data_IF_862487978543
#
_entry.id   IF_862487978543
#
_cell.length_a   1.000
_cell.length_b   1.000
_cell.length_c   1.000
_cell.angle_alpha   90.00
_cell.angle_beta   90.00
_cell.angle_gamma   90.00
#
_symmetry.space_group_name_H-M   'P 1'
#
loop_
_entity.id
_entity.type
_entity.pdbx_description
1 polymer ?
#
# COMPACT_ATOMS: atom_id res chain seq x y z
N UNK A 1 -2.70 -12.74 -8.12
CA UNK A 1 -3.77 -13.72 -7.40
C UNK A 1 -4.61 -13.75 -7.63
N UNK A 2 -4.97 -14.86 -8.18
CA UNK A 2 -6.14 -15.40 -8.49
C UNK A 2 -7.27 -16.65 -7.08
N UNK A 3 -7.95 -16.45 -6.66
CA UNK A 3 -8.38 -17.50 -6.29
C UNK A 3 -8.60 -18.98 -6.66
N UNK A 4 -8.85 -19.70 -6.46
CA UNK A 4 -8.75 -21.43 -7.00
C UNK A 4 -9.54 -21.67 -7.65
N UNK A 5 -11.06 -21.00 -7.11
CA UNK A 5 -12.56 -20.92 -7.71
C UNK A 5 -12.70 -19.94 -8.65
N UNK A 6 -11.62 -19.21 -9.23
CA UNK A 6 -11.89 -17.78 -9.82
C UNK A 6 -12.32 -18.34 -11.67
N UNK A 7 -13.37 -17.60 -11.87
CA UNK A 7 -13.73 -18.21 -13.46
C UNK A 7 -12.33 -17.90 -14.49
N UNK A 8 -11.15 -17.14 -13.70
CA UNK A 8 -9.87 -17.16 -14.71
C UNK A 8 -8.99 -17.67 -14.59
N UNK A 9 -8.87 -18.71 -12.84
CA UNK A 9 -7.85 -19.66 -12.80
C UNK A 9 -8.69 -21.03 -13.74
N UNK A 10 -10.34 -21.19 -13.89
CA UNK A 10 -10.46 -21.93 -14.48
C UNK A 10 -10.28 -22.17 -16.06
N UNK A 11 -10.71 -20.96 -16.71
CA UNK A 11 -9.99 -20.75 -17.59
C UNK A 11 -8.31 -20.89 -18.32
N UNK A 12 -7.99 -20.61 -17.30
CA UNK A 12 -5.98 -20.83 -17.72
C UNK A 12 -6.17 -22.42 -17.37
N UNK A 13 -6.83 -22.74 -16.41
CA UNK A 13 -6.19 -24.62 -16.76
C UNK A 13 -7.13 -25.20 -17.76
N UNK A 14 -8.19 -24.89 -18.20
CA UNK A 14 -8.62 -25.50 -19.45
C UNK A 14 -7.47 -24.87 -20.74
N UNK A 15 -7.41 -24.22 -20.69
CA UNK A 15 -5.48 -23.71 -21.05
C UNK A 15 -4.53 -24.46 -21.73
N UNK A 16 -4.40 -24.93 -20.44
CA UNK A 16 -3.40 -25.70 -20.33
C UNK A 16 -2.16 -24.75 -19.73
N UNK A 17 -2.05 -23.35 -19.11
CA UNK A 17 -1.46 -22.59 -18.77
C UNK A 17 -0.97 -22.73 -17.71
N UNK A 18 0.57 -22.94 -17.39
CA UNK A 18 1.07 -23.25 -16.44
C UNK A 18 1.45 -22.07 -15.44
N UNK A 19 1.11 -21.96 -13.87
CA UNK A 19 1.07 -21.19 -12.93
C UNK A 19 1.18 -21.75 -11.39
N UNK A 20 1.93 -20.97 -11.13
CA UNK A 20 2.80 -21.18 -9.65
C UNK A 20 1.71 -20.77 -8.42
N UNK A 21 0.99 -21.77 -7.88
CA UNK A 21 0.33 -21.36 -6.50
C UNK A 21 1.08 -20.70 -5.14
N UNK A 22 0.73 -20.36 -5.27
CA UNK A 22 1.21 -19.33 -3.86
C UNK A 22 0.34 -19.64 -2.43
N UNK A 23 1.20 -20.23 -1.36
CA UNK A 23 0.71 -20.58 -0.22
C UNK A 23 0.23 -19.43 0.94
N UNK A 24 0.90 -18.92 0.70
CA UNK A 24 1.16 -17.40 1.58
C UNK A 24 -0.07 -16.91 1.88
N UNK A 25 -0.59 -16.71 3.18
CA UNK A 25 -1.92 -16.35 3.58
C UNK A 25 -1.94 -14.75 3.10
N UNK A 26 -3.39 -14.21 2.85
CA UNK A 26 -3.64 -12.93 2.06
C UNK A 26 -4.19 -12.58 3.81
N UNK A 27 -4.30 -11.09 4.06
CA UNK A 27 -4.56 -10.57 4.89
C UNK A 27 -5.55 -9.45 4.61
N UNK A 28 -6.87 -9.57 5.55
CA UNK A 28 -7.76 -8.93 4.95
C UNK A 28 -8.10 -7.79 6.28
N UNK A 29 -8.44 -6.50 6.36
CA UNK A 29 -9.10 -5.95 7.20
C UNK A 29 -10.78 -5.52 6.89
N UNK A 30 -11.53 -5.97 7.72
CA UNK A 30 -13.26 -5.99 7.54
C UNK A 30 -13.56 -4.95 8.75
N UNK A 31 -14.36 -4.74 8.31
CA UNK A 31 -15.07 -3.48 9.88
C UNK A 31 -15.84 -4.10 9.78
N UNK A 32 -16.89 -4.17 11.24
CA UNK A 32 -17.49 -4.63 11.81
C UNK A 32 -19.15 -3.51 11.62
N UNK A 33 -20.53 -3.64 11.29
CA UNK A 33 -21.29 -3.02 11.30
C UNK A 33 -21.58 -1.82 12.01
N UNK A 34 -21.55 -0.79 11.75
CA UNK A 34 -21.66 0.42 12.54
C UNK A 34 -20.60 0.53 13.92
N UNK A 35 -19.14 0.25 13.40
CA UNK A 35 -18.14 0.64 14.24
C UNK A 35 -17.58 1.68 13.49
N UNK A 36 -16.64 2.75 14.37
CA UNK A 36 -16.52 3.77 14.51
C UNK A 36 -14.85 3.84 14.14
N UNK A 37 -14.15 4.18 14.15
CA UNK A 37 -12.55 4.39 13.38
C UNK A 37 -12.03 4.24 14.86
N UNK A 38 -12.37 4.85 15.99
CA UNK A 38 -11.61 4.46 16.95
C UNK A 38 -12.13 3.64 17.78
N UNK A 39 -12.91 3.00 17.74
CA UNK A 39 -13.73 1.85 17.98
C UNK A 39 -12.13 0.65 17.13
N UNK A 40 -12.91 0.57 15.86
CA UNK A 40 -11.74 -0.10 15.79
C UNK A 40 -10.44 -0.49 15.56
N UNK A 41 -9.51 0.96 16.17
CA UNK A 41 -8.19 1.17 16.45
C UNK A 41 -7.79 1.12 17.88
N UNK A 42 -9.23 0.83 18.78
CA UNK A 42 -8.97 0.70 20.34
C UNK A 42 -8.91 -0.67 19.93
N UNK A 43 -9.84 -1.56 19.41
CA UNK A 43 -9.78 -3.11 19.40
C UNK A 43 -8.75 -3.79 18.83
N UNK A 44 -7.94 -3.08 18.24
CA UNK A 44 -6.88 -3.69 17.65
C UNK A 44 -5.53 -3.22 18.21
N UNK A 45 -5.22 -2.12 19.28
CA UNK A 45 -3.82 -1.70 19.25
C UNK A 45 -4.35 -1.02 20.82
N UNK A 46 -3.26 -1.52 21.59
CA UNK A 46 -2.93 -0.53 23.22
C UNK A 46 -3.05 0.88 22.72
N UNK A 47 -3.75 1.24 24.05
CA UNK A 47 -3.91 2.71 23.92
C UNK A 47 -2.13 3.65 24.14
N UNK A 48 -1.05 2.94 24.84
CA UNK A 48 0.08 3.66 24.86
C UNK A 48 0.73 3.45 23.02
N UNK A 49 0.67 2.12 22.53
CA UNK A 49 0.94 1.93 20.70
C UNK A 49 0.24 3.76 19.98
N UNK A 50 -1.18 3.54 20.23
CA UNK A 50 -1.86 4.58 19.72
C UNK A 50 -1.53 5.73 19.78
N UNK A 51 -1.04 6.31 20.97
CA UNK A 51 -0.35 7.41 21.74
C UNK A 51 1.49 7.80 21.11
N UNK A 52 2.14 6.77 21.08
CA UNK A 52 3.19 7.07 20.66
C UNK A 52 3.19 7.44 18.66
N UNK A 53 2.16 6.28 18.18
CA UNK A 53 1.81 6.29 16.33
C UNK A 53 1.50 7.97 16.92
N UNK A 54 0.33 8.57 17.12
CA UNK A 54 0.09 9.80 17.11
C UNK A 54 1.10 11.21 17.34
N UNK A 55 2.12 10.87 18.30
CA UNK A 55 3.28 11.68 19.06
C UNK A 55 3.99 11.65 17.60
N UNK A 56 4.61 10.34 17.55
CA UNK A 56 5.36 10.43 15.93
C UNK A 56 4.96 10.97 14.70
N UNK A 57 3.75 10.93 14.36
CA UNK A 57 3.45 11.28 13.70
C UNK A 57 3.47 13.12 13.51
N UNK A 58 2.43 13.20 15.01
CA UNK A 58 2.54 15.36 14.94
C UNK A 58 4.23 15.86 14.59
N UNK A 59 5.32 14.76 15.05
CA UNK A 59 6.73 14.95 15.07
C UNK A 59 7.10 14.98 13.92
N UNK A 60 6.62 14.08 13.06
CA UNK A 60 7.53 14.11 11.58
C UNK A 60 6.82 15.44 10.97
N UNK A 61 5.66 15.56 11.05
CA UNK A 61 4.88 16.95 10.59
C UNK A 61 5.56 18.27 11.29
N UNK A 62 5.76 18.58 11.90
CA UNK A 62 6.33 19.54 12.74
C UNK A 62 7.46 19.74 12.35
N UNK A 63 8.81 18.72 12.23
CA UNK A 63 9.76 18.81 12.10
C UNK A 63 10.41 19.07 10.59
N UNK A 64 9.25 18.34 9.58
CA UNK A 64 9.84 18.47 8.10
C UNK A 64 8.60 19.06 7.60
N UNK A 65 7.63 19.58 8.05
CA UNK A 65 6.25 20.26 6.80
C UNK A 65 5.59 18.72 6.27
N UNK A 66 5.87 17.62 6.41
CA UNK A 66 5.23 16.49 5.24
C UNK A 66 4.11 15.86 5.64
N UNK A 67 3.30 16.52 4.31
CA UNK A 67 2.22 16.23 4.05
C UNK A 67 1.70 14.64 3.03
N UNK A 68 0.86 14.62 3.34
CA UNK A 68 0.37 12.92 2.28
C UNK A 68 -0.57 14.03 1.73
N UNK A 69 -0.39 13.47 0.12
CA UNK A 69 -0.81 13.75 -1.37
C UNK A 69 -1.09 12.62 -1.82
N UNK A 70 -2.39 12.83 -2.80
CA UNK A 70 -2.64 11.73 -3.97
C UNK A 70 -2.25 12.30 -5.05
N UNK A 71 -0.98 12.05 -5.84
CA UNK A 71 -0.87 12.12 -6.83
C UNK A 71 -2.01 11.87 -8.19
N UNK A 72 -2.06 13.41 -9.11
CA UNK A 72 -2.87 13.80 -9.88
C UNK A 72 -2.16 14.33 -11.22
N UNK A 73 -1.16 14.53 -10.99
CA UNK A 73 -0.33 14.98 -12.40
C UNK A 73 0.22 13.79 -13.05
N UNK A 74 0.22 13.85 -14.30
CA UNK A 74 1.06 12.33 -14.65
C UNK A 74 2.41 12.61 -14.80
N UNK A 75 3.13 13.81 -14.31
CA UNK A 75 4.32 13.80 -13.94
C UNK A 75 4.73 13.48 -12.26
N UNK A 76 4.51 13.69 -11.74
CA UNK A 76 4.44 13.51 -10.67
C UNK A 76 4.14 12.05 -9.51
N UNK A 77 3.10 11.40 -11.09
CA UNK A 77 2.87 9.96 -10.85
C UNK A 77 4.35 9.52 -11.35
N UNK A 78 4.44 9.84 -12.58
CA UNK A 78 5.63 8.87 -13.25
C UNK A 78 7.13 9.20 -11.51
N UNK A 79 7.00 10.56 -11.33
CA UNK A 79 8.35 10.46 -10.46
C UNK A 79 8.51 9.53 -9.00
N UNK A 80 6.72 9.57 -8.28
CA UNK A 80 6.39 8.97 -7.23
C UNK A 80 6.77 7.37 -7.31
N UNK A 81 6.37 6.61 -8.52
CA UNK A 81 6.33 5.49 -8.85
C UNK A 81 7.60 5.10 -9.35
N UNK A 82 8.67 5.78 -9.88
CA UNK A 82 9.83 5.91 -10.16
C UNK A 82 10.60 5.51 -8.99
N UNK A 83 10.26 6.87 -7.72
CA UNK A 83 10.67 6.89 -6.43
C UNK A 83 10.71 5.51 -5.90
N UNK A 84 9.38 4.85 -5.99
CA UNK A 84 8.81 3.82 -5.13
C UNK A 84 9.71 2.85 -5.79
N UNK A 85 10.04 2.93 -7.05
CA UNK A 85 11.06 1.28 -7.61
C UNK A 85 12.24 1.54 -7.26
N UNK A 86 12.79 2.71 -7.20
CA UNK A 86 14.23 2.96 -7.09
C UNK A 86 14.41 2.42 -5.24
N UNK A 87 13.49 3.18 -4.11
CA UNK A 87 13.68 2.62 -3.03
C UNK A 87 13.58 1.10 -3.01
N UNK A 88 12.71 0.87 -3.17
CA UNK A 88 12.38 -1.00 -3.26
C UNK A 88 13.46 -1.77 -3.69
N UNK A 89 13.77 -1.24 -4.59
CA UNK A 89 15.45 -2.32 -5.21
C UNK A 89 16.77 -2.00 -3.93
N UNK A 90 16.17 -0.64 -3.39
CA UNK A 90 17.80 -0.52 -2.39
C UNK A 90 17.44 -1.34 -1.39
N UNK A 91 15.84 -1.31 -0.83
CA UNK A 91 15.61 -2.02 0.61
C UNK A 91 15.70 -3.66 0.21
N UNK A 92 15.73 -4.26 -1.18
CA UNK A 92 15.78 -5.88 -1.29
C UNK A 92 17.31 -5.78 -1.84
N UNK A 93 18.57 -5.21 -1.94
CA UNK A 93 19.74 -5.31 -2.58
C UNK A 93 19.86 -6.46 -2.11
N UNK A 94 20.67 -6.59 -0.66
CA UNK A 94 20.39 -7.62 0.13
C UNK A 94 19.78 -8.52 -0.03
N UNK A 95 18.95 -8.89 0.31
CA UNK A 95 17.77 -10.00 -0.04
C UNK A 95 17.28 -10.93 -1.33
N UNK A 96 18.24 -10.62 -2.20
CA UNK A 96 18.05 -11.07 -3.60
C UNK A 96 16.36 -11.13 -4.26
N UNK A 97 15.45 -10.22 -3.66
CA UNK A 97 14.09 -10.19 -4.21
C UNK A 97 13.87 -8.80 -4.62
N UNK A 98 14.27 -8.75 -6.14
CA UNK A 98 14.35 -7.43 -6.77
C UNK A 98 13.84 -7.71 -8.16
N UNK A 99 14.33 -8.69 -8.55
CA UNK A 99 14.23 -9.09 -10.72
C UNK A 99 11.99 -8.21 -10.75
N UNK A 100 11.52 -8.14 -9.86
CA UNK A 100 10.17 -7.36 -10.63
C UNK A 100 10.33 -5.93 -10.88
N UNK A 101 11.04 -5.57 -9.45
CA UNK A 101 11.20 -3.90 -8.95
C UNK A 101 12.65 -3.93 -9.86
N UNK A 102 13.22 -4.14 -10.85
CA UNK A 102 14.36 -3.67 -11.56
C UNK A 102 13.94 -3.76 -13.22
N UNK A 103 12.96 -4.39 -13.48
CA UNK A 103 11.81 -4.53 -14.70
C UNK A 103 11.73 -2.97 -15.37
N UNK A 104 12.74 -2.38 -15.75
CA UNK A 104 11.92 -1.07 -16.40
C UNK A 104 10.59 -0.99 -17.50
N UNK A 105 10.06 -2.30 -17.99
CA UNK A 105 8.68 -2.40 -18.56
C UNK A 105 7.38 -2.61 -17.66
N UNK A 106 7.97 -3.14 -16.10
CA UNK A 106 7.01 -3.44 -15.33
C UNK A 106 6.83 -1.60 -14.58
N UNK A 107 7.85 -1.09 -14.97
CA UNK A 107 7.62 0.13 -14.16
C UNK A 107 7.04 1.33 -14.91
N UNK A 108 7.68 1.30 -16.09
CA UNK A 108 6.26 1.94 -17.05
C UNK A 108 5.06 1.68 -17.41
N UNK A 109 4.75 0.06 -17.51
CA UNK A 109 3.53 -0.27 -16.94
C UNK A 109 2.91 0.20 -16.16
N UNK A 110 3.06 0.27 -15.00
CA UNK A 110 2.62 0.75 -13.27
C UNK A 110 2.39 2.60 -13.72
N UNK A 111 3.85 3.25 -14.07
CA UNK A 111 3.48 4.94 -14.72
C UNK A 111 2.18 4.79 -15.80
N UNK A 112 2.06 4.23 -16.78
CA UNK A 112 1.13 4.01 -17.57
C UNK A 112 -0.42 3.99 -17.36
N UNK A 113 -0.53 2.84 -16.81
CA UNK A 113 -2.04 2.18 -15.94
C UNK A 113 -2.53 3.68 -14.90
N UNK A 114 -1.39 4.33 -13.87
CA UNK A 114 -1.86 4.76 -13.21
C UNK A 114 -2.31 6.11 -13.88
N UNK A 115 -1.64 6.69 -14.84
CA UNK A 115 -1.37 8.21 -15.17
C UNK A 115 -3.03 8.05 -16.54
N UNK A 116 -3.14 6.97 -16.59
CA UNK A 116 -4.47 6.78 -17.59
C UNK A 116 -5.45 7.68 -16.91
N UNK A 117 -5.81 8.05 -17.71
CA UNK A 117 -7.66 8.93 -17.50
C UNK A 117 -8.39 8.08 -17.88
N UNK A 118 -8.57 6.54 -17.95
CA UNK A 118 -9.25 5.96 -18.30
C UNK A 118 -10.58 5.76 -17.06
N UNK A 119 -11.60 5.69 -17.12
CA UNK A 119 -12.78 5.95 -15.91
C UNK A 119 -12.65 4.20 -15.51
N UNK A 120 -12.00 3.32 -15.95
CA UNK A 120 -11.82 1.64 -15.25
C UNK A 120 -10.62 1.57 -14.37
N UNK A 121 -9.89 2.72 -14.57
CA UNK A 121 -8.25 2.98 -13.90
C UNK A 121 -8.80 2.79 -12.56
N UNK A 122 -8.50 1.55 -11.77
CA UNK A 122 -8.89 1.38 -9.96
C UNK A 122 -7.68 2.12 -9.64
N UNK A 123 -6.03 2.10 -10.20
CA UNK A 123 -4.68 2.85 -9.53
C UNK A 123 -4.74 4.16 -9.02
N UNK A 124 -4.17 3.90 -7.79
CA UNK A 124 -3.62 5.11 -7.45
C UNK A 124 -2.39 5.15 -6.74
N UNK A 125 -1.83 6.23 -6.81
CA UNK A 125 -0.40 6.98 -6.14
C UNK A 125 -0.87 7.65 -4.84
N UNK A 126 -0.13 7.41 -3.68
CA UNK A 126 -0.23 8.41 -2.77
C UNK A 126 1.22 8.56 -2.55
N UNK A 127 1.55 9.66 -2.12
CA UNK A 127 3.54 10.47 -0.95
C UNK A 127 3.16 10.78 -0.15
N UNK A 128 4.07 10.56 1.01
CA UNK A 128 4.28 11.64 1.81
C UNK A 128 5.29 12.48 1.79
N UNK A 129 5.31 13.67 1.24
CA UNK A 129 6.10 14.76 0.71
C UNK A 129 6.74 15.05 2.04
N UNK A 130 7.64 15.84 1.55
CA UNK A 130 7.96 16.73 2.72
C UNK A 130 7.76 18.12 1.68
N UNK A 131 8.51 19.56 2.00
CA UNK A 131 8.69 20.80 0.59
C UNK A 131 10.17 19.88 -0.56
N UNK A 132 10.70 19.04 0.33
CA UNK A 132 12.03 18.55 -0.82
C UNK A 132 12.08 17.47 -1.11
N UNK A 133 11.03 16.35 -0.93
CA UNK A 133 11.18 15.35 -1.34
C UNK A 133 10.30 14.34 -0.48
N UNK A 134 10.15 13.11 -1.34
CA UNK A 134 9.12 11.89 -1.24
C UNK A 134 9.69 10.95 0.15
N UNK A 135 9.12 11.18 1.04
CA UNK A 135 9.66 10.27 2.84
C UNK A 135 8.87 9.00 2.61
N UNK A 136 8.19 8.65 2.05
CA UNK A 136 7.24 7.44 1.89
C UNK A 136 5.97 7.71 0.61
N UNK A 137 5.75 6.47 -0.07
CA UNK A 137 5.04 6.15 -0.98
C UNK A 137 4.12 4.81 -0.91
N UNK A 138 3.42 4.70 -1.89
CA UNK A 138 2.30 3.67 -1.85
C UNK A 138 1.34 4.03 -3.04
N UNK A 139 1.53 2.68 -3.64
CA UNK A 139 0.50 2.04 -4.99
C UNK A 139 -0.54 1.72 -4.19
N UNK A 140 -1.88 2.26 -4.54
CA UNK A 140 -3.04 1.21 -4.03
C UNK A 140 -3.88 1.19 -5.32
N UNK A 141 -4.95 -0.42 -5.08
CA UNK A 141 -5.78 -0.46 -6.29
C UNK A 141 -7.31 -0.89 -5.86
N UNK A 142 -8.62 -0.14 -6.01
CA UNK A 142 -9.41 0.14 -5.79
C UNK A 142 -10.34 -0.69 -6.98
N UNK A 143 -11.63 -1.14 -6.11
CA UNK A 143 -12.25 -2.08 -7.01
C UNK A 143 -13.57 -3.01 -6.34
N UNK A 144 -14.49 -2.84 -6.62
CA UNK A 144 -15.31 -4.35 -6.38
C UNK A 144 -15.69 -4.09 -4.58
N UNK A 145 -15.87 -3.10 -4.41
CA UNK A 145 -15.63 -3.06 -2.93
C UNK A 145 -14.46 -3.17 -1.20
N UNK A 146 -13.47 -3.24 -2.65
CA UNK A 146 -12.14 -3.44 -1.77
C UNK A 146 -10.87 -2.25 -2.33
N UNK A 147 -10.35 -1.97 -1.51
CA UNK A 147 -8.94 -1.37 -1.56
C UNK A 147 -8.06 -2.31 -0.89
N UNK A 148 -6.67 -2.67 -2.02
CA UNK A 148 -5.28 -3.10 -2.17
C UNK A 148 -4.55 -2.38 -1.95
N UNK A 149 -4.05 -2.39 -0.77
CA UNK A 149 -2.48 -1.89 -0.47
C UNK A 149 -1.18 -2.56 -1.54
N UNK A 150 -1.19 -2.26 -2.63
CA UNK A 150 -0.10 -3.01 -3.64
C UNK A 150 1.41 -2.97 -3.17
N UNK A 151 1.90 -1.44 -3.05
CA UNK A 151 3.22 -1.61 -2.68
C UNK A 151 3.24 -0.14 -1.65
N UNK A 152 3.96 -0.37 -0.45
CA UNK A 152 3.99 0.94 0.39
C UNK A 152 5.73 0.81 0.69
N UNK A 153 6.44 1.89 0.67
CA UNK A 153 8.13 2.13 1.09
C UNK A 153 8.62 3.39 1.70
N UNK A 154 9.00 3.72 1.99
CA UNK A 154 9.52 4.56 2.78
C UNK A 154 11.19 5.10 2.45
N UNK A 155 11.68 6.17 2.55
CA UNK A 155 12.91 6.50 3.06
C UNK A 155 13.63 5.85 4.41
N UNK A 156 14.99 5.13 4.61
CA UNK A 156 14.92 4.81 5.52
C UNK A 156 15.63 6.10 6.63
N UNK A 157 15.93 7.07 6.29
CA UNK A 157 16.46 8.57 6.63
C UNK A 157 15.53 9.10 8.06
N UNK A 158 13.88 8.61 7.56
CA UNK A 158 12.48 8.82 7.93
C UNK A 158 12.64 7.76 8.95
N UNK A 159 13.04 6.24 9.14
CA UNK A 159 12.59 5.40 10.00
C UNK A 159 11.89 5.59 11.07
N UNK A 160 12.95 6.39 11.73
CA UNK A 160 11.67 6.70 13.31
C UNK A 160 11.18 7.45 13.30
N UNK A 161 10.26 8.07 12.57
CA UNK A 161 8.99 8.17 12.29
C UNK A 161 8.22 7.04 11.63
N UNK A 162 8.35 6.45 11.56
CA UNK A 162 7.89 5.19 10.84
C UNK A 162 6.57 5.55 9.50
N UNK A 163 7.48 6.57 8.70
CA UNK A 163 6.53 7.08 7.79
C UNK A 163 5.68 6.17 6.89
N UNK A 164 5.98 4.82 6.37
CA UNK A 164 5.54 3.86 5.69
C UNK A 164 4.10 3.49 6.30
N UNK A 165 3.93 3.25 8.10
CA UNK A 165 3.23 3.38 8.34
C UNK A 165 2.14 3.77 8.63
N UNK A 166 2.68 5.74 8.36
CA UNK A 166 1.21 7.06 8.31
C UNK A 166 0.65 6.36 7.52
N UNK A 167 1.48 6.26 6.30
CA UNK A 167 0.45 6.57 4.61
C UNK A 167 -0.20 4.87 4.82
N UNK A 168 0.27 3.81 5.23
CA UNK A 168 -0.91 2.31 4.89
C UNK A 168 -1.87 2.69 6.07
N UNK A 169 -2.03 3.28 7.28
CA UNK A 169 -2.99 4.22 7.95
C UNK A 169 -4.07 4.46 7.59
N UNK A 170 -3.48 6.05 6.41
CA UNK A 170 -4.39 6.69 5.82
C UNK A 170 -5.20 5.95 4.50
N UNK A 171 -4.46 5.12 3.75
CA UNK A 171 -5.28 4.12 2.88
C UNK A 171 -6.23 3.43 4.15
N UNK A 172 -6.07 2.81 4.86
CA UNK A 172 -6.73 1.94 5.79
C UNK A 172 -7.62 2.87 6.31
N UNK A 173 -7.82 3.95 6.73
CA UNK A 173 -8.98 4.81 6.67
C UNK A 173 -9.96 5.23 5.92
N UNK A 174 -9.59 5.21 5.13
CA UNK A 174 -10.09 5.83 3.97
C UNK A 174 -10.60 4.80 2.78
N UNK A 175 -10.50 3.18 3.24
CA UNK A 175 -11.25 2.08 2.66
C UNK A 175 -12.01 2.24 3.65
N UNK A 176 -11.53 2.38 5.42
CA UNK A 176 -13.06 2.14 6.35
C UNK A 176 -14.19 3.60 5.61
N UNK A 177 -13.55 4.53 5.67
CA UNK A 177 -14.47 5.68 5.59
C UNK A 177 -15.42 5.42 4.02
N UNK A 178 -15.03 4.75 2.93
CA UNK A 178 -15.37 4.11 2.16
C UNK A 178 -16.81 3.44 2.10
N UNK A 179 -16.45 1.72 2.98
CA UNK A 179 -16.90 1.15 3.57
C UNK A 179 -16.11 0.21 2.72
N UNK A 180 -14.94 -0.40 2.26
CA UNK A 180 -14.19 -1.25 1.77
C UNK A 180 -13.28 -2.20 2.18
N UNK A 181 -13.62 -3.15 2.22
CA UNK A 181 -12.59 -4.26 2.87
C UNK A 181 -11.24 -3.63 2.31
N UNK A 182 -10.04 -3.81 3.10
CA UNK A 182 -8.94 -3.25 2.64
C UNK A 182 -7.99 -4.75 2.87
N UNK A 183 -7.44 -5.09 1.82
CA UNK A 183 -6.25 -5.95 1.37
C UNK A 183 -5.08 -5.47 1.98
N UNK A 184 -4.02 -6.26 3.00
CA UNK A 184 -2.89 -6.12 3.08
C UNK A 184 -2.03 -7.11 2.28
N UNK A 185 -2.49 -7.68 1.23
CA UNK A 185 -1.73 -8.20 0.39
C UNK A 185 -1.35 -9.30 1.24
N UNK A 186 -0.67 -10.13 0.37
CA UNK A 186 0.61 -11.67 0.74
C UNK A 186 1.29 -11.49 1.88
N UNK A 187 1.44 -12.37 2.45
CA UNK A 187 2.50 -12.54 3.54
C UNK A 187 2.34 -12.09 5.00
N UNK A 188 2.86 -13.01 5.83
CA UNK A 188 3.21 -12.29 7.69
C UNK A 188 3.92 -12.06 7.90
N UNK A 189 3.92 -10.34 7.59
CA UNK A 189 4.82 -9.23 8.01
C UNK A 189 4.25 -8.64 9.42
N UNK A 190 5.29 -8.76 10.36
CA UNK A 190 4.73 -8.18 11.70
C UNK A 190 4.17 -6.61 11.99
N UNK A 191 4.45 -5.49 10.93
CA UNK A 191 3.69 -4.82 10.59
C UNK A 191 2.36 -4.63 10.26
N UNK A 192 1.70 -6.03 10.09
CA UNK A 192 -0.07 -6.25 9.86
C UNK A 192 -0.86 -6.36 10.55
N UNK A 193 0.12 -7.23 11.52
CA UNK A 193 -0.36 -7.73 12.88
C UNK A 193 -1.22 -6.80 13.91
N UNK A 194 -0.89 -5.26 14.32
CA UNK A 194 -1.82 -4.41 14.61
C UNK A 194 -2.81 -3.82 13.53
N UNK A 195 -2.95 -4.38 12.80
CA UNK A 195 -4.88 -4.17 11.56
C UNK A 195 -5.33 -5.42 11.92
N UNK A 196 -4.89 -6.59 11.98
CA UNK A 196 -5.79 -7.97 11.88
C UNK A 196 -6.32 -8.14 13.43
N UNK A 197 -7.64 -8.37 13.12
CA UNK A 197 -8.49 -8.93 14.35
C UNK A 197 -8.46 -10.71 14.31
#
# INVERSE_FOLDING_TARGET
NLPDESPLSAAMLRRKLTFTRWTKPRSFIEWREGEEWDDYLCRNRSKSSLQNYARRHRKLVRETGAELVRERNPDDIASAVDWIFRTKVEAYKDRGIGAFMTDETHKQFMIDVVSSNDPTNHLAVYSLKTPDKIIAATIVAHGRGMTAGMVVTHDSEYASFSPGRIVAEQMILNAFNAKEVFDLELGDHEWKRPWLT
#
